data_IF_445459484016
#
_entry.id   IF_445459484016
#
_cell.length_a   1.000
_cell.length_b   1.000
_cell.length_c   1.000
_cell.angle_alpha   90.00
_cell.angle_beta   90.00
_cell.angle_gamma   90.00
#
_symmetry.space_group_name_H-M   'P 1'
#
loop_
_entity.id
_entity.type
_entity.pdbx_description
1 polymer ?
#
# COMPACT_ATOMS: atom_id res chain seq x y z
N UNK A 1 18.13 21.64 -76.03
CA UNK A 1 19.73 22.08 -75.84
C UNK A 1 19.28 23.43 -74.95
N UNK A 2 18.68 24.42 -75.19
CA UNK A 2 18.42 25.82 -74.66
C UNK A 2 17.56 25.88 -73.18
N UNK A 3 16.51 24.30 -73.59
CA UNK A 3 15.61 24.49 -72.59
C UNK A 3 16.22 23.14 -71.44
N UNK A 4 16.96 22.13 -71.60
CA UNK A 4 17.69 21.65 -70.78
C UNK A 4 19.04 22.34 -69.96
N UNK A 5 19.61 23.69 -70.35
CA UNK A 5 20.62 24.36 -69.57
C UNK A 5 19.69 25.07 -69.03
N UNK A 6 18.26 25.37 -69.19
CA UNK A 6 17.44 26.13 -67.93
C UNK A 6 16.70 25.41 -67.14
N UNK A 7 16.86 24.09 -67.56
CA UNK A 7 16.32 23.00 -65.75
C UNK A 7 17.82 22.78 -65.40
N UNK A 8 18.67 22.71 -66.13
CA UNK A 8 19.49 22.01 -65.42
C UNK A 8 20.33 23.33 -64.22
N UNK A 9 20.32 24.55 -64.55
CA UNK A 9 20.19 25.79 -63.88
C UNK A 9 19.07 25.88 -62.87
N UNK A 10 18.04 25.33 -63.04
CA UNK A 10 17.45 25.87 -62.10
C UNK A 10 17.46 24.95 -61.21
N UNK A 11 17.73 23.89 -61.49
CA UNK A 11 17.68 22.25 -60.45
C UNK A 11 19.41 22.41 -59.47
N UNK A 12 19.88 22.92 -60.26
CA UNK A 12 21.25 23.84 -59.15
C UNK A 12 21.23 24.39 -58.23
N UNK A 13 20.48 25.52 -58.83
CA UNK A 13 20.19 26.68 -57.90
C UNK A 13 19.51 26.49 -56.36
N UNK A 14 18.51 25.55 -56.57
CA UNK A 14 18.14 25.05 -55.07
C UNK A 14 18.78 23.40 -54.55
N UNK A 15 19.48 23.34 -55.02
CA UNK A 15 21.08 22.48 -54.42
C UNK A 15 21.97 23.10 -54.05
N UNK A 16 22.24 24.73 -54.15
CA UNK A 16 23.11 25.51 -53.37
C UNK A 16 22.98 24.97 -51.89
N UNK A 17 24.17 24.86 -51.48
CA UNK A 17 24.05 24.74 -49.69
C UNK A 17 24.02 25.94 -48.84
N UNK A 18 24.53 27.02 -49.43
CA UNK A 18 23.82 28.36 -48.96
C UNK A 18 22.41 28.57 -48.82
N UNK A 19 21.80 27.61 -49.89
CA UNK A 19 20.21 28.21 -49.63
C UNK A 19 19.77 26.78 -49.04
N UNK A 20 20.06 25.77 -49.15
CA UNK A 20 19.63 24.52 -48.50
C UNK A 20 19.70 24.61 -47.34
N UNK A 21 20.85 24.87 -46.52
CA UNK A 21 21.39 24.58 -45.10
C UNK A 21 19.97 25.48 -44.40
N UNK A 22 20.11 27.05 -44.55
CA UNK A 22 19.10 27.95 -43.70
C UNK A 22 17.45 27.59 -43.88
N UNK A 23 17.28 27.15 -45.18
CA UNK A 23 15.70 25.97 -45.37
C UNK A 23 15.56 24.99 -44.44
N UNK A 24 16.46 24.06 -44.61
CA UNK A 24 16.29 22.85 -43.75
C UNK A 24 16.27 23.06 -42.35
N UNK A 25 17.52 24.23 -41.78
CA UNK A 25 17.60 24.66 -40.24
C UNK A 25 16.05 25.43 -40.19
N UNK A 26 15.28 26.41 -41.28
CA UNK A 26 14.15 27.14 -40.79
C UNK A 26 12.80 25.85 -40.73
N UNK A 27 12.43 24.53 -41.78
CA UNK A 27 12.29 23.67 -41.21
C UNK A 27 12.51 22.86 -39.98
N UNK A 28 13.33 22.34 -39.69
CA UNK A 28 13.90 21.48 -38.24
C UNK A 28 13.15 22.33 -37.21
N UNK A 29 13.74 23.88 -37.41
CA UNK A 29 13.23 24.72 -35.92
C UNK A 29 11.82 25.12 -36.00
N UNK A 30 10.61 24.89 -37.27
CA UNK A 30 9.48 25.65 -37.14
C UNK A 30 8.43 24.43 -37.02
N UNK A 31 9.19 23.20 -37.80
CA UNK A 31 7.82 22.18 -37.62
C UNK A 31 8.28 20.78 -36.34
N UNK A 32 9.79 20.40 -36.70
CA UNK A 32 10.36 19.22 -35.41
C UNK A 32 10.90 19.61 -34.26
N UNK A 33 11.67 21.07 -34.19
CA UNK A 33 11.48 21.32 -32.53
C UNK A 33 10.22 21.65 -31.79
N UNK A 34 9.13 22.20 -32.42
CA UNK A 34 8.05 22.52 -31.58
C UNK A 34 7.10 20.90 -31.25
N UNK A 35 7.12 19.78 -32.36
CA UNK A 35 6.72 18.49 -32.34
C UNK A 35 7.07 18.27 -30.75
N UNK A 36 9.21 18.35 -30.82
CA UNK A 36 9.81 17.19 -29.89
C UNK A 36 9.11 18.01 -28.29
N UNK A 37 9.47 19.43 -28.31
CA UNK A 37 9.01 20.13 -27.29
C UNK A 37 7.64 20.03 -26.58
N UNK A 38 6.59 19.62 -27.29
CA UNK A 38 5.32 19.16 -27.30
C UNK A 38 5.44 18.26 -26.40
N UNK A 39 5.68 17.01 -27.26
CA UNK A 39 5.48 15.81 -27.03
C UNK A 39 6.61 15.28 -25.55
N UNK A 40 7.72 15.62 -24.84
CA UNK A 40 8.54 16.03 -24.25
C UNK A 40 7.68 16.96 -23.18
N UNK A 41 7.30 18.15 -23.10
CA UNK A 41 6.46 18.41 -22.24
C UNK A 41 4.56 17.64 -21.17
N UNK A 42 4.13 16.93 -23.11
CA UNK A 42 3.14 16.15 -22.65
C UNK A 42 3.84 14.99 -21.54
N UNK A 43 4.61 14.76 -22.03
CA UNK A 43 5.34 13.34 -21.46
C UNK A 43 5.61 13.66 -19.48
N UNK A 44 6.08 15.05 -19.53
CA UNK A 44 6.50 15.75 -18.21
C UNK A 44 5.72 15.87 -17.49
N UNK A 45 4.66 16.60 -18.06
CA UNK A 45 3.36 16.39 -17.39
C UNK A 45 2.58 15.55 -16.89
N UNK A 46 2.44 14.54 -17.36
CA UNK A 46 1.67 13.36 -17.24
C UNK A 46 2.47 12.45 -16.33
N UNK A 47 3.97 12.65 -16.33
CA UNK A 47 5.10 11.93 -15.02
C UNK A 47 4.59 12.83 -13.90
N UNK A 48 4.37 13.86 -13.85
CA UNK A 48 3.82 15.35 -12.69
C UNK A 48 2.84 14.62 -12.10
N UNK A 49 1.69 14.09 -12.75
CA UNK A 49 0.36 14.10 -12.45
C UNK A 49 0.68 12.45 -11.78
N UNK A 50 1.06 11.75 -12.14
CA UNK A 50 1.28 10.33 -11.85
C UNK A 50 1.59 10.31 -10.49
N UNK A 51 2.99 11.46 -10.31
CA UNK A 51 3.91 11.57 -9.34
C UNK A 51 3.08 11.60 -7.92
N UNK A 52 2.06 13.51 -8.66
CA UNK A 52 1.46 13.74 -7.56
C UNK A 52 0.28 12.67 -7.17
N UNK A 53 -0.30 12.00 -8.02
CA UNK A 53 -1.36 11.34 -7.48
C UNK A 53 -0.91 10.18 -6.57
N UNK A 54 -0.21 9.56 -6.82
CA UNK A 54 0.97 8.32 -5.96
C UNK A 54 1.85 8.85 -4.60
N UNK A 55 2.04 10.65 -4.75
CA UNK A 55 1.90 10.95 -3.56
C UNK A 55 1.20 11.24 -2.44
N UNK A 56 0.12 11.37 -3.50
CA UNK A 56 -1.11 12.08 -2.46
C UNK A 56 -1.76 10.24 -1.75
N UNK A 57 -1.96 9.68 -2.57
CA UNK A 57 -2.80 8.28 -1.85
C UNK A 57 -1.53 7.60 -1.14
N UNK A 58 -0.22 7.47 -1.37
CA UNK A 58 0.42 7.14 -0.61
C UNK A 58 0.59 7.91 0.91
N UNK A 59 1.09 8.69 0.39
CA UNK A 59 0.26 9.55 1.80
C UNK A 59 -0.98 9.02 2.67
N UNK A 60 -1.70 9.33 2.45
CA UNK A 60 -3.34 8.88 2.69
C UNK A 60 -3.16 7.53 3.31
N UNK A 61 -2.78 6.42 2.54
CA UNK A 61 -2.34 4.96 2.49
C UNK A 61 -1.61 5.45 4.31
N UNK A 62 -0.58 6.12 4.10
CA UNK A 62 0.37 5.82 5.27
C UNK A 62 -0.58 6.27 6.62
N UNK A 63 -1.19 7.34 6.38
CA UNK A 63 -2.08 8.08 7.43
C UNK A 63 -3.37 7.05 8.37
N UNK A 64 -4.15 6.71 7.46
CA UNK A 64 -4.87 5.96 7.89
C UNK A 64 -4.52 4.10 8.28
N UNK A 65 -2.93 4.01 7.97
CA UNK A 65 -2.81 2.97 8.49
C UNK A 65 -2.36 3.21 9.55
N UNK A 66 -1.17 3.98 9.85
CA UNK A 66 -0.78 4.26 10.90
C UNK A 66 -2.25 4.39 12.27
N UNK A 67 -3.25 5.25 12.15
CA UNK A 67 -4.51 5.02 12.77
C UNK A 67 -5.19 3.56 12.93
N UNK A 68 -4.78 3.03 11.98
CA UNK A 68 -5.27 1.25 12.54
C UNK A 68 -4.13 0.35 12.83
N UNK A 69 -3.30 0.67 13.10
CA UNK A 69 -2.54 0.01 13.60
C UNK A 69 -1.98 0.65 14.82
N UNK A 70 -1.76 1.32 15.08
CA UNK A 70 -1.76 1.98 16.58
C UNK A 70 -3.17 1.21 17.51
N UNK A 71 -4.20 0.99 17.15
CA UNK A 71 -4.82 -0.18 17.32
C UNK A 71 -4.96 -1.40 17.26
N UNK A 72 -3.66 -2.09 16.82
CA UNK A 72 -3.91 -3.33 16.73
C UNK A 72 -2.99 -3.96 17.64
N UNK A 73 -1.24 -3.74 16.98
CA UNK A 73 0.03 -4.14 17.52
C UNK A 73 -0.09 -4.49 18.69
N UNK A 74 -0.01 -3.76 19.54
CA UNK A 74 -0.07 -3.21 21.40
C UNK A 74 -1.43 -3.88 21.70
N UNK A 75 -2.12 -4.02 21.30
CA UNK A 75 -3.20 -4.41 21.86
C UNK A 75 -3.34 -5.72 22.53
N UNK A 76 -2.47 -7.41 21.57
CA UNK A 76 -2.91 -8.51 21.51
C UNK A 76 -2.14 -9.00 22.99
N UNK A 77 -1.09 -8.77 23.14
CA UNK A 77 -0.30 -8.98 24.06
C UNK A 77 -0.79 -8.26 25.47
N UNK A 78 -1.20 -7.00 25.50
CA UNK A 78 -1.71 -7.03 26.60
C UNK A 78 -3.54 -7.12 26.92
N UNK A 79 -3.73 -7.78 25.65
CA UNK A 79 -5.49 -8.14 26.05
C UNK A 79 -5.34 -9.40 26.50
N UNK A 80 -4.08 -10.38 25.89
CA UNK A 80 -4.29 -11.53 26.42
C UNK A 80 -3.68 -11.87 27.28
N UNK A 81 -2.85 -11.29 27.98
CA UNK A 81 -2.31 -11.36 29.65
C UNK A 81 -2.47 -10.39 30.34
N UNK A 82 -3.47 -9.28 30.10
CA UNK A 82 -3.52 -8.22 31.40
C UNK A 82 -5.46 -8.12 30.72
N UNK A 83 -5.44 -7.79 29.84
CA UNK A 83 -7.48 -7.59 29.76
C UNK A 83 -8.17 -8.64 30.08
N UNK A 84 -7.98 -9.74 29.02
CA UNK A 84 -8.35 -11.49 29.85
C UNK A 84 -8.25 -11.68 30.96
N UNK A 85 -6.91 -11.84 31.03
CA UNK A 85 -6.46 -12.77 32.56
C UNK A 85 -7.44 -11.79 33.83
N UNK A 86 -7.28 -10.50 33.75
CA UNK A 86 -8.00 -9.81 34.69
C UNK A 86 -9.67 -10.02 34.44
N UNK A 87 -10.00 -9.91 32.75
CA UNK A 87 -11.87 -10.55 33.00
C UNK A 87 -12.09 -11.64 33.57
N UNK A 88 -11.31 -12.64 33.55
CA UNK A 88 -11.40 -13.62 33.73
C UNK A 88 -11.20 -14.01 35.81
N UNK A 89 -10.39 -13.29 36.05
CA UNK A 89 -10.10 -12.99 37.20
C UNK A 89 -10.83 -12.15 38.39
N UNK A 90 -12.06 -11.75 37.48
CA UNK A 90 -13.61 -10.97 38.02
C UNK A 90 -14.39 -11.66 38.09
N UNK A 91 -14.48 -12.53 37.04
CA UNK A 91 -15.39 -13.92 37.05
C UNK A 91 -15.20 -14.62 38.26
N UNK A 92 -13.98 -14.80 38.56
CA UNK A 92 -14.13 -15.83 39.68
C UNK A 92 -14.08 -15.41 40.87
N UNK A 93 -13.63 -14.22 41.41
CA UNK A 93 -13.64 -13.17 42.36
C UNK A 93 -15.35 -12.99 42.48
N UNK A 94 -16.30 -12.40 41.97
CA UNK A 94 -17.32 -12.29 41.87
C UNK A 94 -18.44 -13.65 41.63
N UNK A 95 -17.68 -14.67 42.13
CA UNK A 95 -18.54 -16.23 42.05
C UNK A 95 -19.17 -16.59 41.03
N UNK A 96 -18.87 -16.32 39.79
CA UNK A 96 -19.46 -16.04 38.25
C UNK A 96 -21.01 -16.07 38.03
N UNK A 97 -21.06 -14.43 38.68
CA UNK A 97 -22.51 -13.63 38.72
C UNK A 97 -22.53 -13.03 37.58
N UNK A 98 -24.21 -13.23 37.46
CA UNK A 98 -24.63 -12.69 35.80
C UNK A 98 -24.09 -11.44 35.43
N UNK A 99 -23.41 -10.93 36.24
CA UNK A 99 -23.09 -9.19 35.50
C UNK A 99 -21.45 -9.75 34.98
N UNK A 100 -20.64 -10.55 35.99
CA UNK A 100 -19.85 -10.55 35.50
C UNK A 100 -19.18 -11.65 34.38
N UNK A 101 -20.14 -12.58 34.20
CA UNK A 101 -19.84 -13.35 33.00
C UNK A 101 -20.41 -12.17 31.60
N UNK A 102 -21.24 -11.17 31.95
CA UNK A 102 -21.87 -10.53 30.65
C UNK A 102 -20.55 -9.28 30.25
N UNK A 103 -19.57 -9.48 31.36
CA UNK A 103 -18.48 -8.25 31.41
C UNK A 103 -17.28 -9.07 30.74
N UNK A 104 -17.21 -10.55 31.20
CA UNK A 104 -16.50 -11.54 30.91
C UNK A 104 -16.36 -11.23 28.88
N UNK A 105 -17.62 -11.80 28.64
CA UNK A 105 -18.62 -12.02 27.48
C UNK A 105 -18.06 -10.40 26.38
N UNK A 106 -18.55 -9.60 26.96
CA UNK A 106 -18.34 -8.30 25.86
C UNK A 106 -16.68 -8.22 26.05
N UNK A 107 -15.69 -8.39 26.91
CA UNK A 107 -14.31 -7.94 26.76
C UNK A 107 -13.63 -9.31 25.75
N UNK A 108 -14.38 -10.83 25.35
CA UNK A 108 -14.09 -11.64 24.65
C UNK A 108 -13.93 -10.91 23.32
N UNK A 109 -15.48 -10.47 23.29
CA UNK A 109 -16.14 -10.01 22.04
C UNK A 109 -15.77 -8.97 21.15
N UNK A 110 -15.25 -7.66 22.06
CA UNK A 110 -14.19 -6.84 21.78
C UNK A 110 -13.10 -6.86 21.18
N UNK A 111 -12.52 -8.10 20.98
CA UNK A 111 -11.17 -8.20 20.51
C UNK A 111 -11.14 -8.58 19.15
N UNK A 112 -12.40 -9.15 18.61
CA UNK A 112 -12.49 -10.02 16.98
C UNK A 112 -13.00 -8.98 16.50
N UNK A 113 -13.82 -8.04 17.18
CA UNK A 113 -14.00 -6.82 16.39
C UNK A 113 -13.11 -5.37 16.30
N UNK A 114 -11.91 -5.45 17.16
CA UNK A 114 -11.43 -4.36 16.97
C UNK A 114 -10.32 -5.18 15.84
N UNK A 115 -10.00 -6.56 15.78
CA UNK A 115 -8.90 -6.96 14.76
C UNK A 115 -9.83 -6.75 13.08
N UNK A 116 -10.78 -6.74 13.32
CA UNK A 116 -12.37 -7.11 11.82
C UNK A 116 -11.96 -5.40 11.62
N UNK A 117 -12.16 -4.51 12.44
CA UNK A 117 -12.06 -3.16 11.99
C UNK A 117 -10.91 -2.68 11.78
N UNK A 118 -10.07 -2.77 12.68
CA UNK A 118 -8.50 -2.51 11.56
C UNK A 118 -8.32 -3.13 10.45
N UNK A 119 -8.00 -4.16 10.14
CA UNK A 119 -8.46 -5.10 9.36
C UNK A 119 -9.27 -4.54 7.84
N UNK A 120 -10.23 -4.22 8.12
CA UNK A 120 -11.41 -3.26 7.11
C UNK A 120 -10.47 -1.77 6.81
N UNK A 121 -9.85 -0.99 7.44
CA UNK A 121 -9.35 0.19 7.47
C UNK A 121 -7.82 -0.10 6.94
N UNK A 122 -7.66 -0.71 6.90
CA UNK A 122 -6.15 -1.34 5.94
C UNK A 122 -6.24 -1.94 4.58
N UNK A 123 -7.38 -2.92 4.75
CA UNK A 123 -8.28 -3.36 3.17
C UNK A 123 -8.64 -2.14 2.21
N UNK A 124 -9.45 -1.26 2.95
CA UNK A 124 -9.69 -0.16 1.98
C UNK A 124 -8.34 0.48 0.97
N UNK A 125 -7.85 0.88 1.78
CA UNK A 125 -6.68 1.83 1.17
C UNK A 125 -5.89 0.91 -0.03
N UNK A 126 -5.77 -0.45 0.44
CA UNK A 126 -4.95 -1.29 -0.38
C UNK A 126 -5.42 -1.57 -1.84
N UNK A 127 -6.24 -1.34 -2.35
CA UNK A 127 -7.37 -1.38 -3.30
C UNK A 127 -6.41 -0.37 -4.47
N UNK A 128 -6.58 1.00 -3.75
CA UNK A 128 -5.68 2.34 -4.61
C UNK A 128 -4.49 1.87 -4.41
N UNK A 129 -3.29 1.55 -3.93
CA UNK A 129 -2.05 1.17 -3.97
C UNK A 129 -2.07 0.07 -5.32
N UNK A 130 -2.38 -0.94 -5.25
CA UNK A 130 -2.82 -2.04 -6.14
C UNK A 130 -3.02 -1.38 -7.63
N UNK A 131 -3.55 -0.32 -7.85
CA UNK A 131 -3.73 0.07 -9.09
C UNK A 131 -2.62 1.29 -9.66
N UNK A 132 -2.58 1.64 -8.94
CA UNK A 132 -1.06 2.59 -9.04
C UNK A 132 0.01 2.49 -8.82
N UNK A 133 0.61 1.66 -7.76
CA UNK A 133 2.08 1.03 -7.44
C UNK A 133 2.49 0.29 -8.69
N UNK A 134 3.36 -0.16 -8.52
CA UNK A 134 4.33 -1.31 -9.06
C UNK A 134 3.86 -2.62 -8.79
N UNK A 135 3.82 -3.86 -9.45
CA UNK A 135 3.86 -4.79 -9.85
C UNK A 135 4.71 -5.71 -8.15
N UNK A 136 5.73 -5.02 -7.68
CA UNK A 136 6.44 -5.37 -6.53
C UNK A 136 5.40 -4.76 -5.06
N UNK A 137 4.92 -3.36 -5.24
CA UNK A 137 4.13 -2.91 -4.94
C UNK A 137 2.71 -3.49 -4.66
N UNK A 138 2.51 -4.31 -5.80
CA UNK A 138 0.62 -5.43 -5.66
C UNK A 138 1.19 -6.38 -5.06
N UNK A 139 2.62 -6.96 -5.22
CA UNK A 139 2.89 -8.72 -4.78
C UNK A 139 2.95 -8.26 -2.95
N UNK A 140 3.53 -7.31 -2.82
CA UNK A 140 3.88 -7.12 -1.27
C UNK A 140 2.27 -6.58 -0.73
N UNK A 141 1.44 -5.97 -0.96
CA UNK A 141 -0.23 -5.48 -0.37
C UNK A 141 -0.98 -6.97 -0.83
N UNK A 142 -1.06 -7.96 -1.91
CA UNK A 142 -1.58 -8.86 -1.33
C UNK A 142 -1.20 -10.34 -0.61
N UNK A 143 0.57 -10.15 -0.14
CA UNK A 143 0.68 -10.66 0.65
C UNK A 143 0.29 -10.46 2.10
N UNK A 144 0.10 -8.73 2.40
CA UNK A 144 -0.12 -8.31 3.54
C UNK A 144 -1.56 -9.02 3.98
N UNK A 145 -2.68 -8.45 2.35
CA UNK A 145 -4.06 -8.87 2.81
C UNK A 145 -4.14 -10.58 3.16
N UNK A 146 -3.24 -11.41 2.62
CA UNK A 146 -3.24 -12.74 2.94
C UNK A 146 -3.24 -13.10 4.09
N UNK A 147 -1.67 -12.69 5.12
CA UNK A 147 -1.73 -12.44 6.34
C UNK A 147 -2.80 -11.94 7.14
N UNK A 148 -3.20 -10.93 6.78
CA UNK A 148 -4.30 -10.60 7.41
C UNK A 148 -6.21 -11.30 7.69
N UNK A 149 -6.14 -12.20 6.61
CA UNK A 149 -7.31 -12.73 6.01
C UNK A 149 -7.04 -14.24 7.48
N UNK A 150 -5.58 -14.78 7.21
CA UNK A 150 -5.25 -15.77 8.00
C UNK A 150 -5.33 -15.40 9.97
N UNK A 151 -4.61 -14.04 10.36
CA UNK A 151 -5.08 -13.66 11.80
C UNK A 151 -6.56 -13.82 11.79
N UNK A 152 -7.43 -13.00 11.03
CA UNK A 152 -8.66 -13.26 11.49
C UNK A 152 -9.39 -14.62 11.38
N UNK A 153 -9.08 -15.75 10.96
CA UNK A 153 -9.61 -17.05 10.84
C UNK A 153 -8.76 -17.58 12.09
N UNK A 154 -7.63 -17.61 12.39
CA UNK A 154 -7.01 -18.08 13.69
C UNK A 154 -7.88 -16.99 14.88
N UNK A 155 -8.29 -15.74 14.56
CA UNK A 155 -8.90 -15.35 15.63
C UNK A 155 -10.60 -16.13 15.85
N UNK A 156 -10.85 -16.54 15.07
CA UNK A 156 -11.98 -17.41 15.22
C UNK A 156 -11.49 -18.63 15.84
N UNK A 157 -10.65 -19.13 15.44
CA UNK A 157 -10.53 -20.47 16.24
C UNK A 157 -9.81 -20.52 17.81
N UNK A 158 -9.33 -19.09 18.16
CA UNK A 158 -8.73 -19.10 19.22
C UNK A 158 -9.73 -18.54 20.73
N UNK A 159 -11.02 -18.16 19.74
CA UNK A 159 -12.15 -17.85 20.63
C UNK A 159 -12.70 -19.52 20.76
N UNK A 160 -12.78 -20.28 19.73
CA UNK A 160 -12.91 -22.06 20.20
C UNK A 160 -12.09 -22.63 20.91
N UNK A 161 -11.07 -22.02 21.16
CA UNK A 161 -10.02 -22.66 22.38
C UNK A 161 -10.93 -22.01 23.69
N UNK A 162 -10.81 -21.37 23.73
CA UNK A 162 -11.11 -19.94 24.92
C UNK A 162 -12.23 -20.80 25.58
N UNK A 163 -13.48 -21.06 24.87
CA UNK A 163 -14.67 -21.79 24.83
C UNK A 163 -14.66 -23.10 25.95
N UNK A 164 -13.33 -23.91 25.75
CA UNK A 164 -12.94 -24.96 25.97
C UNK A 164 -11.72 -24.67 27.25
N UNK A 165 -10.77 -23.39 27.15
CA UNK A 165 -10.02 -23.11 28.17
C UNK A 165 -10.69 -22.29 29.48
N UNK A 166 -12.15 -22.05 29.96
CA UNK A 166 -12.92 -22.17 30.50
C UNK A 166 -12.89 -23.67 31.41
N UNK A 167 -12.57 -25.03 31.22
CA UNK A 167 -12.69 -25.43 31.64
C UNK A 167 -11.65 -26.18 31.94
N UNK A 168 -10.67 -25.58 31.70
CA UNK A 168 -8.82 -26.22 32.21
C UNK A 168 -8.07 -24.87 31.64
N UNK A 169 -7.65 -23.88 32.53
CA UNK A 169 -7.00 -22.63 32.15
C UNK A 169 -5.39 -22.85 31.53
N UNK A 170 -5.76 -23.08 30.62
CA UNK A 170 -4.07 -22.46 29.82
C UNK A 170 -4.52 -21.47 28.89
N UNK A 171 -3.58 -20.49 29.51
CA UNK A 171 -3.59 -18.65 28.42
C UNK A 171 -2.26 -19.13 27.74
N UNK A 172 -1.44 -19.85 27.79
CA UNK A 172 -0.37 -19.82 26.78
C UNK A 172 -1.06 -20.92 25.61
N UNK A 173 -2.18 -20.65 25.06
CA UNK A 173 -2.64 -21.30 23.85
C UNK A 173 -1.56 -21.24 22.92
N UNK A 174 -1.70 -22.57 22.32
CA UNK A 174 -0.61 -22.64 20.77
C UNK A 174 -1.13 -21.63 19.57
N UNK A 175 -2.49 -21.10 19.68
CA UNK A 175 -2.93 -20.61 18.38
C UNK A 175 -2.46 -18.90 18.57
N UNK A 176 -2.23 -18.39 20.07
CA UNK A 176 -1.84 -17.22 20.41
C UNK A 176 -0.30 -17.32 19.98
N UNK A 177 0.31 -18.31 20.30
CA UNK A 177 1.82 -18.20 19.52
C UNK A 177 2.50 -17.98 18.26
N UNK A 178 1.05 -18.72 17.67
CA UNK A 178 0.91 -18.39 15.81
C UNK A 178 0.22 -17.17 15.79
N UNK A 179 -0.49 -16.45 16.36
CA UNK A 179 -1.29 -15.44 16.11
C UNK A 179 0.05 -14.28 16.04
N UNK A 180 0.99 -14.09 17.41
CA UNK A 180 1.98 -13.18 17.50
C UNK A 180 2.91 -13.14 16.42
N UNK A 181 3.58 -14.85 15.96
CA UNK A 181 4.28 -14.56 14.59
C UNK A 181 3.87 -13.82 13.62
N UNK A 182 2.87 -14.26 13.34
CA UNK A 182 2.03 -13.20 12.49
C UNK A 182 2.26 -11.92 11.74
N UNK A 183 1.67 -11.35 13.20
CA UNK A 183 1.66 -10.36 13.79
C UNK A 183 2.96 -9.63 13.32
N UNK A 184 3.97 -10.59 14.03
CA UNK A 184 5.43 -9.54 13.55
C UNK A 184 5.81 -9.65 12.13
N UNK A 185 5.54 -10.45 11.04
CA UNK A 185 5.31 -10.89 9.95
C UNK A 185 4.74 -9.75 9.37
N UNK A 186 3.49 -9.48 9.48
CA UNK A 186 2.67 -8.10 9.18
C UNK A 186 3.66 -7.26 9.35
N UNK A 187 4.39 -6.56 10.33
CA UNK A 187 4.77 -5.61 10.81
C UNK A 187 6.17 -5.57 9.89
N UNK A 188 7.02 -6.72 9.57
CA UNK A 188 7.91 -6.77 8.53
C UNK A 188 7.41 -6.07 7.07
N UNK A 189 6.19 -6.86 6.72
CA UNK A 189 5.85 -6.93 5.27
C UNK A 189 5.42 -5.46 5.17
N UNK A 190 4.76 -4.30 6.24
CA UNK A 190 4.34 -3.22 6.52
C UNK A 190 6.04 -2.16 5.95
N UNK A 191 7.34 -2.71 6.81
CA UNK A 191 8.09 -1.88 6.50
C UNK A 191 8.53 -2.07 4.83
N UNK A 192 8.59 -3.33 4.12
CA UNK A 192 8.63 -3.20 3.22
C UNK A 192 7.72 -2.66 2.07
N UNK A 193 6.66 -2.60 2.27
CA UNK A 193 5.65 -1.64 1.43
C UNK A 193 5.80 -0.16 1.25
N UNK A 194 6.81 0.37 2.68
CA UNK A 194 6.33 1.52 2.94
C UNK A 194 8.45 1.72 2.28
N UNK A 195 9.15 1.03 2.81
CA UNK A 195 10.28 1.20 1.77
C UNK A 195 10.08 1.15 -0.17
N UNK A 196 8.69 0.21 -0.40
CA UNK A 196 8.60 0.44 -2.06
C UNK A 196 7.76 1.50 -2.10
N UNK A 197 7.03 1.89 -1.66
CA UNK A 197 6.23 3.60 -1.65
C UNK A 197 7.39 4.61 -1.95
N UNK A 198 8.49 4.56 -0.51
CA UNK A 198 9.67 5.56 -0.68
C UNK A 198 9.95 5.34 -2.20
N UNK A 199 11.21 4.36 -2.63
CA UNK A 199 11.58 3.92 -3.62
C UNK A 199 10.56 4.77 -5.33
N UNK A 200 9.40 4.21 -5.04
CA UNK A 200 8.41 4.70 -6.51
C UNK A 200 8.33 6.27 -6.22
N UNK A 201 8.41 6.94 -5.18
CA UNK A 201 8.49 8.46 -5.18
C UNK A 201 9.62 9.03 -5.12
N UNK A 202 11.09 8.55 -5.27
CA UNK A 202 12.66 8.43 -5.48
C UNK A 202 12.82 9.47 -4.04
N UNK A 203 12.28 9.66 -3.59
CA UNK A 203 12.87 9.13 -1.90
C UNK A 203 13.54 8.51 -0.91
N UNK A 204 14.28 7.38 -1.75
CA UNK A 204 14.74 6.83 -1.24
C UNK A 204 16.16 6.74 -1.95
N UNK A 205 16.70 7.10 -2.86
CA UNK A 205 18.31 7.29 -3.90
C UNK A 205 19.36 8.15 -2.90
N UNK A 206 20.15 7.16 -2.20
CA UNK A 206 21.38 7.99 -2.17
C UNK A 206 21.97 7.21 -3.11
#
# INVERSE_FOLDING_TARGET
>A
MANDILETACNTLWLDPKLVIPAITAVLASVIVPILIHHTKARRELRYKTLDIRTKVYTDYFKKYEEAAAGVGVDYEKFTKVTLRNAFRELLESNSSPEAMVKFSDEIGRFPSQIQDSHRKATEEITSLKILGSDELFMLTAEFEQLNQEIMKMTSEWLGELNQVLIAPDLDAPIAKKMKAKAEQIKELKDKIINQMRSELDLGKK
#
